data_IF_519386749964
#
_entry.id   IF_519386749964
#
_cell.length_a   1.000
_cell.length_b   1.000
_cell.length_c   1.000
_cell.angle_alpha   90.00
_cell.angle_beta   90.00
_cell.angle_gamma   90.00
#
_symmetry.space_group_name_H-M   'P 1'
#
loop_
_entity.id
_entity.type
_entity.pdbx_description
1 polymer ?
#
# COMPACT_ATOMS: atom_id res chain seq x y z
N UNK A 1 -6.08 -13.21 -14.47
CA UNK A 1 -5.12 -13.11 -14.95
C UNK A 1 -4.12 -11.50 -15.12
N UNK A 2 -3.22 -12.21 -14.38
CA UNK A 2 -2.23 -11.00 -13.80
C UNK A 2 -1.92 -10.16 -14.97
N UNK A 3 -1.98 -9.10 -15.11
CA UNK A 3 -0.88 -8.44 -16.37
C UNK A 3 0.38 -8.32 -15.97
N UNK A 4 0.94 -9.50 -17.44
CA UNK A 4 2.30 -9.40 -17.54
C UNK A 4 2.84 -8.14 -17.98
N UNK A 5 3.81 -7.50 -17.17
CA UNK A 5 4.86 -6.74 -17.78
C UNK A 5 4.49 -5.26 -16.97
N UNK A 6 4.26 -4.65 -16.22
CA UNK A 6 4.33 -3.92 -15.23
C UNK A 6 6.13 -3.30 -15.56
N UNK A 7 6.12 -2.50 -16.71
CA UNK A 7 7.59 -1.79 -16.59
C UNK A 7 7.17 -0.60 -16.33
N UNK A 8 6.54 -0.54 -15.16
CA UNK A 8 6.34 1.21 -14.73
C UNK A 8 6.86 1.37 -14.02
N UNK A 9 7.68 2.39 -13.57
CA UNK A 9 8.30 2.70 -12.33
C UNK A 9 7.63 2.57 -11.27
N UNK A 10 7.70 2.39 -10.16
CA UNK A 10 7.07 2.98 -8.79
C UNK A 10 8.47 3.84 -8.29
N UNK A 11 7.49 4.53 -7.26
CA UNK A 11 8.31 5.39 -6.58
C UNK A 11 8.52 4.49 -5.25
N UNK A 12 9.48 5.07 -5.05
CA UNK A 12 9.92 4.39 -3.44
C UNK A 12 9.76 4.80 -2.32
N UNK A 13 8.55 4.33 -1.25
CA UNK A 13 7.28 5.05 -0.45
C UNK A 13 8.77 5.12 0.62
N UNK A 14 9.87 4.84 1.25
CA UNK A 14 10.77 4.97 1.43
C UNK A 14 12.01 6.51 1.80
N UNK A 15 11.88 7.24 0.58
CA UNK A 15 12.19 8.51 0.09
C UNK A 15 11.76 9.53 0.60
N UNK A 16 11.82 10.46 1.21
CA UNK A 16 11.22 11.38 2.17
C UNK A 16 10.95 12.45 1.29
N UNK A 17 11.56 12.82 0.12
CA UNK A 17 11.84 13.98 -1.00
C UNK A 17 10.47 13.58 -1.60
N UNK A 18 10.24 12.22 -2.33
CA UNK A 18 9.21 11.75 -3.01
C UNK A 18 7.68 11.58 -1.95
N UNK A 19 7.92 11.74 -0.83
CA UNK A 19 6.62 11.42 -0.03
C UNK A 19 6.24 13.09 -0.13
N UNK A 20 7.42 14.04 0.37
CA UNK A 20 7.04 15.32 0.58
C UNK A 20 6.23 16.10 -1.15
N UNK A 21 6.72 15.69 -2.00
CA UNK A 21 5.81 15.69 -3.28
C UNK A 21 4.85 15.56 -3.74
N UNK A 22 4.15 14.34 -3.09
CA UNK A 22 3.16 13.80 -3.32
C UNK A 22 2.03 14.75 -2.30
N UNK A 23 2.55 14.82 -1.21
CA UNK A 23 1.66 15.57 -0.31
C UNK A 23 1.38 16.88 -0.55
N UNK A 24 2.72 17.47 -1.07
CA UNK A 24 2.49 18.96 -1.99
C UNK A 24 1.38 18.52 -2.93
N UNK A 25 1.40 17.86 -4.27
CA UNK A 25 0.61 17.81 -5.17
C UNK A 25 -1.15 16.80 -4.27
N UNK A 26 -1.07 16.63 -3.32
CA UNK A 26 -2.54 16.05 -2.78
C UNK A 26 -3.15 17.66 -2.13
N UNK A 27 -2.08 18.35 -1.39
CA UNK A 27 -2.59 19.19 -0.49
C UNK A 27 -3.05 20.42 -1.60
N UNK A 28 -2.35 20.43 -2.97
CA UNK A 28 -3.22 21.66 -4.11
C UNK A 28 -4.27 20.94 -4.62
N UNK A 29 -4.53 20.01 -4.41
CA UNK A 29 -5.65 19.36 -5.11
C UNK A 29 -6.91 19.69 -4.17
N UNK A 30 -6.96 19.34 -2.34
CA UNK A 30 -7.85 19.18 -1.94
C UNK A 30 -8.30 20.79 -1.47
N UNK A 31 -6.71 22.01 -1.62
CA UNK A 31 -7.14 23.42 -1.59
C UNK A 31 -7.65 23.87 -2.17
N UNK A 32 -7.69 23.94 -3.81
CA UNK A 32 -7.67 24.51 -4.39
C UNK A 32 -9.22 24.32 -5.55
N UNK A 33 -9.33 22.79 -5.50
CA UNK A 33 -10.51 22.26 -6.15
C UNK A 33 -11.66 21.95 -4.76
N UNK A 34 -12.91 21.98 -4.92
CA UNK A 34 -13.70 21.47 -4.00
C UNK A 34 -14.75 20.16 -4.06
N UNK A 35 -13.24 19.21 -3.77
CA UNK A 35 -13.30 17.91 -3.46
C UNK A 35 -14.10 17.60 -2.07
N UNK A 36 -14.93 16.56 -2.23
CA UNK A 36 -15.35 15.77 -1.49
C UNK A 36 -14.90 14.60 -0.29
N UNK A 37 -13.48 14.22 -1.64
CA UNK A 37 -12.72 13.47 -0.70
C UNK A 37 -11.70 12.96 -1.58
N UNK A 38 -10.29 12.63 -1.31
CA UNK A 38 -9.10 11.99 -2.00
C UNK A 38 -9.24 10.59 -1.93
N UNK A 39 -8.96 10.08 -3.26
CA UNK A 39 -9.14 8.58 -3.79
C UNK A 39 -7.68 8.29 -3.64
N UNK A 40 -7.03 7.37 -2.88
CA UNK A 40 -5.68 7.03 -2.90
C UNK A 40 -5.41 5.07 -3.91
N UNK A 41 -5.10 4.91 -5.12
CA UNK A 41 -4.69 4.27 -5.94
C UNK A 41 -3.17 4.01 -6.18
N UNK A 42 -2.89 2.60 -6.28
CA UNK A 42 -1.45 1.95 -6.25
C UNK A 42 -0.50 2.63 -5.32
N UNK A 43 -1.24 2.33 -3.78
CA UNK A 43 -0.81 2.76 -2.35
C UNK A 43 0.06 1.05 -2.12
N UNK A 44 0.63 0.54 -3.22
CA UNK A 44 1.28 -0.59 -2.88
C UNK A 44 2.81 -0.93 -3.32
N UNK A 45 3.40 -2.04 -3.29
CA UNK A 45 4.61 -2.15 -4.29
C UNK A 45 3.80 -2.99 -5.25
N UNK A 46 4.69 -3.02 -5.99
CA UNK A 46 4.15 -3.82 -7.75
C UNK A 46 4.25 -5.43 -6.86
N UNK A 47 3.50 -6.38 -7.51
CA UNK A 47 3.45 -8.17 -7.54
C UNK A 47 4.98 -8.62 -7.17
N UNK A 48 5.15 -8.81 -6.01
CA UNK A 48 6.12 -9.75 -5.74
C UNK A 48 6.33 -10.90 -6.20
N UNK A 49 6.70 -11.58 -6.78
CA UNK A 49 7.05 -12.84 -7.14
C UNK A 49 8.80 -13.54 -7.24
N UNK A 50 8.81 -13.94 -6.14
CA UNK A 50 10.51 -14.12 -5.66
C UNK A 50 11.36 -15.27 -6.71
N UNK A 51 10.00 -16.20 -6.69
CA UNK A 51 10.37 -17.76 -7.79
C UNK A 51 10.33 -17.12 -9.54
N UNK A 52 9.48 -16.34 -9.81
CA UNK A 52 10.33 -15.82 -11.28
C UNK A 52 11.03 -14.74 -11.30
N UNK A 53 11.91 -14.59 -9.99
CA UNK A 53 13.01 -12.88 -9.90
C UNK A 53 11.95 -11.71 -10.16
N UNK A 54 11.20 -11.65 -9.55
CA UNK A 54 10.20 -10.65 -9.44
C UNK A 54 10.03 -9.72 -7.71
N UNK A 55 11.03 -8.97 -7.71
CA UNK A 55 11.32 -8.48 -6.47
C UNK A 55 11.19 -6.95 -6.55
N UNK A 56 10.91 -6.24 -5.53
CA UNK A 56 10.75 -4.78 -5.84
C UNK A 56 10.86 -4.02 -4.54
N UNK A 57 11.13 -2.50 -4.49
CA UNK A 57 10.98 -1.73 -2.91
C UNK A 57 13.01 -1.78 -2.89
N UNK A 58 13.76 -1.89 -3.62
CA UNK A 58 15.29 -1.69 -3.84
C UNK A 58 15.34 -0.15 -3.67
N UNK A 59 14.69 0.71 -3.49
CA UNK A 59 14.94 1.93 -3.52
C UNK A 59 16.67 2.69 -2.94
N UNK A 60 17.16 3.08 -3.07
CA UNK A 60 18.35 4.02 -2.87
C UNK A 60 17.54 4.39 -0.92
N UNK A 61 16.94 5.15 -0.92
CA UNK A 61 16.36 5.62 0.64
C UNK A 61 15.64 3.90 1.12
N UNK A 62 14.81 3.30 0.79
CA UNK A 62 14.94 1.81 1.34
C UNK A 62 15.87 1.20 1.72
N UNK A 63 16.94 1.20 0.80
CA UNK A 63 17.81 0.07 1.19
C UNK A 63 18.84 1.19 2.38
N UNK A 64 19.47 2.05 2.52
CA UNK A 64 20.16 2.60 3.19
C UNK A 64 19.17 2.58 4.91
N UNK A 65 17.74 3.11 5.03
CA UNK A 65 17.25 3.06 6.09
C UNK A 65 17.54 1.53 6.31
N UNK A 66 16.96 0.71 5.95
CA UNK A 66 16.88 -0.70 6.39
C UNK A 66 18.32 -1.20 6.70
N UNK A 67 19.55 -1.07 5.83
CA UNK A 67 20.60 -1.39 6.38
C UNK A 67 20.84 -0.48 7.47
N UNK A 68 20.88 0.29 7.76
CA UNK A 68 20.95 1.64 8.78
C UNK A 68 20.31 0.73 10.22
N UNK A 69 19.00 0.25 9.91
CA UNK A 69 18.27 -0.35 10.94
C UNK A 69 18.54 -1.74 11.53
N UNK A 70 18.83 -2.60 10.41
CA UNK A 70 19.39 -4.02 10.48
C UNK A 70 20.74 -4.76 10.21
N UNK A 71 21.34 -3.48 10.24
CA UNK A 71 22.49 -4.34 9.67
C UNK A 71 23.41 -4.57 8.15
N UNK A 72 22.33 -4.50 7.58
CA UNK A 72 22.33 -5.48 5.69
C UNK A 72 21.46 -4.82 4.67
N UNK A 73 22.40 -4.80 4.16
CA UNK A 73 21.57 -4.19 2.90
C UNK A 73 20.69 -5.44 2.53
N UNK A 74 19.46 -4.86 2.15
CA UNK A 74 18.32 -5.88 1.64
C UNK A 74 18.79 -6.34 0.06
N UNK A 75 19.70 -6.71 -0.36
CA UNK A 75 19.86 -6.58 -1.58
C UNK A 75 20.76 -8.40 -1.83
N UNK A 76 21.65 -7.93 -0.09
CA UNK A 76 22.07 -9.58 -0.06
C UNK A 76 21.70 -10.51 0.97
N UNK A 77 20.05 -9.98 1.00
CA UNK A 77 19.28 -11.31 1.62
C UNK A 77 18.17 -11.90 0.89
N UNK A 78 17.91 -13.10 0.90
CA UNK A 78 16.79 -14.06 -0.01
C UNK A 78 15.91 -14.63 0.93
N UNK A 79 14.67 -14.75 0.21
CA UNK A 79 13.15 -15.52 1.30
C UNK A 79 13.78 -16.74 2.11
N UNK A 80 14.80 -17.48 1.83
CA UNK A 80 15.36 -18.79 2.56
C UNK A 80 16.00 -18.04 4.28
N UNK A 81 16.40 -16.89 3.98
CA UNK A 81 16.68 -16.46 5.24
C UNK A 81 15.65 -15.91 5.89
N UNK A 82 14.92 -16.52 6.38
CA UNK A 82 13.10 -16.30 6.72
C UNK A 82 12.52 -14.96 8.01
N UNK A 83 13.93 -15.25 8.86
CA UNK A 83 13.66 -14.42 10.06
C UNK A 83 13.91 -12.39 9.35
N UNK A 84 15.00 -12.64 8.22
CA UNK A 84 15.40 -10.96 7.83
C UNK A 84 14.77 -10.56 6.88
N UNK A 85 14.51 -11.47 6.16
CA UNK A 85 13.53 -11.14 5.02
C UNK A 85 11.76 -10.97 5.66
N UNK A 86 11.60 -11.67 6.48
CA UNK A 86 10.33 -10.95 7.10
C UNK A 86 10.23 -9.57 7.73
N UNK A 87 11.26 -9.00 8.27
CA UNK A 87 12.09 -7.93 8.53
C UNK A 87 12.37 -6.84 7.74
N UNK A 88 12.21 -7.36 6.53
CA UNK A 88 11.98 -6.45 4.95
C UNK A 88 10.93 -6.69 4.62
N UNK A 89 10.01 -7.33 4.62
CA UNK A 89 8.54 -7.34 4.36
C UNK A 89 7.85 -6.63 5.37
N UNK A 90 8.13 -6.61 6.61
CA UNK A 90 7.69 -5.51 7.48
C UNK A 90 7.89 -4.05 7.16
N UNK A 91 9.00 -4.23 7.22
CA UNK A 91 9.68 -2.40 7.00
C UNK A 91 9.12 -2.03 5.60
N UNK A 92 8.95 -2.55 4.67
CA UNK A 92 8.27 -2.23 2.98
C UNK A 92 6.76 -2.32 3.50
N UNK A 93 6.01 -2.81 4.04
CA UNK A 93 5.08 -2.65 4.49
C UNK A 93 5.04 -1.20 5.22
N UNK A 94 5.75 -1.13 6.10
CA UNK A 94 5.54 -0.05 7.48
C UNK A 94 5.51 1.32 6.62
N UNK A 95 6.66 1.62 5.77
CA UNK A 95 6.80 2.52 4.68
C UNK A 95 5.18 3.27 4.18
N UNK A 96 4.50 2.14 3.48
CA UNK A 96 3.15 2.21 2.90
C UNK A 96 2.37 2.74 4.25
N UNK A 97 2.36 2.17 5.53
CA UNK A 97 1.05 2.28 6.36
C UNK A 97 1.96 4.03 6.94
N UNK A 98 3.25 4.15 7.06
CA UNK A 98 2.90 5.33 7.78
C UNK A 98 3.01 6.84 6.41
N UNK A 99 3.21 6.45 4.80
CA UNK A 99 2.86 7.43 3.77
C UNK A 99 1.64 7.45 4.43
N UNK A 100 0.49 6.56 4.30
CA UNK A 100 -0.87 6.45 4.55
C UNK A 100 -1.34 7.66 5.40
N UNK A 101 -0.93 7.34 6.63
CA UNK A 101 -1.37 8.21 7.46
C UNK A 101 -0.32 9.51 7.57
N UNK A 102 0.11 9.36 7.14
CA UNK A 102 0.76 10.73 6.98
C UNK A 102 -0.15 11.88 5.88
N UNK A 103 -0.23 11.04 4.59
CA UNK A 103 -1.62 11.77 3.85
C UNK A 103 -2.85 12.09 4.69
N UNK A 104 -3.67 10.92 4.97
CA UNK A 104 -4.50 11.15 6.19
C UNK A 104 -4.77 11.93 6.66
N UNK A 105 -3.29 12.40 7.83
CA UNK A 105 -3.68 13.44 8.86
C UNK A 105 -2.95 14.87 8.38
N UNK A 106 -2.06 14.99 7.21
CA UNK A 106 -1.89 16.46 6.72
C UNK A 106 -2.92 16.71 5.97
N UNK A 107 -4.33 15.91 5.01
CA UNK A 107 -5.00 16.37 4.30
C UNK A 107 -6.07 16.84 4.59
N UNK A 108 -6.51 16.33 6.17
CA UNK A 108 -7.54 16.33 7.18
C UNK A 108 -7.48 17.56 7.83
N UNK A 109 -6.30 17.95 8.22
CA UNK A 109 -5.63 19.31 8.46
C UNK A 109 -6.28 20.67 7.79
N UNK A 110 -6.25 20.14 6.05
CA UNK A 110 -6.65 21.38 5.42
C UNK A 110 -8.48 21.73 5.25
N UNK A 111 -8.76 20.19 5.35
CA UNK A 111 -10.31 19.77 5.39
C UNK A 111 -11.01 18.76 6.42
N UNK A 112 -11.30 19.32 7.55
CA UNK A 112 -11.42 18.29 8.22
C UNK A 112 -12.51 16.84 8.28
N UNK A 113 -13.53 17.36 7.03
CA UNK A 113 -14.30 16.74 6.54
C UNK A 113 -14.12 15.40 5.83
N UNK A 114 -13.06 15.47 4.99
CA UNK A 114 -12.93 15.36 3.65
C UNK A 114 -12.51 13.41 3.89
N UNK A 115 -13.43 13.03 2.61
CA UNK A 115 -13.59 11.62 2.91
C UNK A 115 -11.88 10.66 2.37
N UNK A 116 -11.32 10.24 3.11
CA UNK A 116 -10.23 9.05 2.59
C UNK A 116 -10.68 7.65 1.99
N UNK A 117 -10.61 7.45 0.49
CA UNK A 117 -10.71 6.09 0.22
C UNK A 117 -9.81 5.31 -0.68
N UNK A 118 -9.39 4.76 -0.52
CA UNK A 118 -7.82 3.52 -1.32
C UNK A 118 -8.84 2.28 -1.97
N UNK A 119 -8.13 2.13 -3.19
CA UNK A 119 -8.24 1.15 -3.80
C UNK A 119 -7.14 -0.72 -3.17
N UNK A 120 -8.05 -1.29 -3.07
CA UNK A 120 -7.13 -2.14 -2.58
C UNK A 120 -6.92 -3.90 -3.18
N UNK A 121 -6.28 -4.77 -3.45
CA UNK A 121 -6.65 -6.15 -3.70
C UNK A 121 -7.08 -6.77 -2.75
N UNK A 122 -8.14 -7.39 -3.95
CA UNK A 122 -9.58 -8.62 -2.92
C UNK A 122 -8.60 -9.99 -2.38
N UNK A 123 -7.26 -9.82 -1.63
CA UNK A 123 -6.79 -11.00 -1.65
C UNK A 123 -6.56 -11.10 -0.12
N UNK A 124 -6.57 -12.26 0.66
CA UNK A 124 -6.34 -12.26 1.77
C UNK A 124 -5.45 -11.55 2.70
N UNK A 125 -5.25 -11.55 3.55
CA UNK A 125 -4.17 -10.13 4.21
C UNK A 125 -2.62 -10.76 4.42
N UNK A 126 -2.52 -12.12 4.75
CA UNK A 126 -0.98 -12.80 4.53
C UNK A 126 -0.45 -12.43 2.93
N UNK A 127 -1.47 -12.74 2.14
CA UNK A 127 -1.11 -13.10 0.69
C UNK A 127 -1.11 -11.42 0.38
N UNK A 128 -1.83 -10.36 0.32
CA UNK A 128 -1.85 -9.01 0.35
C UNK A 128 -0.31 -8.41 1.18
N UNK A 129 -0.06 -8.22 2.05
CA UNK A 129 1.02 -8.05 2.51
C UNK A 129 2.80 -8.73 2.38
N UNK A 130 1.97 -10.12 1.84
CA UNK A 130 3.19 -10.77 1.27
C UNK A 130 3.86 -10.38 -0.23
N UNK A 131 2.72 -10.41 -0.90
CA UNK A 131 2.63 -9.97 -2.52
C UNK A 131 2.97 -8.30 -3.27
N UNK A 132 2.22 -7.37 -2.21
CA UNK A 132 2.04 -6.05 -2.36
C UNK A 132 2.58 -5.16 -1.03
N UNK A 133 2.24 -5.72 0.41
CA UNK A 133 2.76 -4.67 1.02
C UNK A 133 1.58 -3.62 1.24
N UNK A 134 0.38 -4.35 1.30
CA UNK A 134 -0.54 -3.61 1.33
C UNK A 134 -1.46 -4.37 2.32
N UNK A 135 -1.65 -3.33 3.59
CA UNK A 135 -2.41 -3.99 4.75
C UNK A 135 -3.26 -3.02 5.22
N UNK A 136 -4.43 -2.75 4.80
CA UNK A 136 -5.19 -1.77 4.72
C UNK A 136 -5.86 -1.38 6.03
N UNK A 137 -5.60 -3.28 6.57
CA UNK A 137 -6.53 -3.30 7.86
C UNK A 137 -6.00 -2.49 8.74
N UNK A 138 -4.46 -1.65 8.92
CA UNK A 138 -3.80 -1.03 9.64
C UNK A 138 -4.60 0.13 9.33
N UNK A 139 -4.80 0.73 8.47
CA UNK A 139 -5.05 2.01 8.12
C UNK A 139 -6.79 2.59 8.03
N UNK A 140 -7.10 1.44 8.47
CA UNK A 140 -9.00 1.28 8.48
C UNK A 140 -8.88 1.61 10.27
N UNK A 141 -8.48 0.77 10.81
CA UNK A 141 -8.20 0.44 12.51
C UNK A 141 -8.06 1.90 12.61
N UNK A 142 -6.73 2.76 12.06
CA UNK A 142 -6.56 4.03 12.71
C UNK A 142 -7.79 5.11 12.90
N UNK A 143 -8.83 4.84 11.76
CA UNK A 143 -9.20 5.92 11.10
C UNK A 143 -8.62 6.60 9.74
N UNK A 144 -7.15 6.41 9.31
CA UNK A 144 -6.36 6.68 8.50
C UNK A 144 -7.36 7.15 6.87
N UNK A 145 -8.29 6.19 6.59
CA UNK A 145 -9.29 5.54 5.39
C UNK A 145 -11.12 5.63 5.85
N UNK A 146 -11.35 5.57 5.05
CA UNK A 146 -12.85 6.12 5.40
C UNK A 146 -13.37 4.80 4.76
N UNK A 147 -12.99 4.73 3.33
CA UNK A 147 -13.53 3.70 2.44
C UNK A 147 -12.54 3.01 1.76
N UNK A 148 -12.59 1.61 2.01
CA UNK A 148 -12.07 0.68 0.94
C UNK A 148 -12.51 -0.10 -0.21
N UNK A 149 -11.89 0.30 -0.78
CA UNK A 149 -12.72 -0.03 -2.48
C UNK A 149 -12.38 -1.15 -2.96
N UNK A 150 -12.45 -2.30 -2.51
CA UNK A 150 -11.81 -3.70 -3.15
C UNK A 150 -11.80 -3.97 -4.72
N UNK A 151 -10.62 -4.36 -5.49
CA UNK A 151 -10.18 -4.12 -6.94
C UNK A 151 -11.42 -5.67 -7.46
N UNK A 152 -12.18 -5.45 -7.68
CA UNK A 152 -12.89 -6.77 -7.30
C UNK A 152 -13.13 -7.61 -9.34
N UNK A 153 -12.09 -7.18 -10.11
CA UNK A 153 -12.12 -7.61 -11.18
C UNK A 153 -12.31 -9.13 -11.97
N UNK A 154 -13.51 -8.93 -12.26
CA UNK A 154 -13.96 -10.12 -12.54
C UNK A 154 -14.49 -10.40 -14.43
N UNK A 155 -14.09 -11.31 -14.78
CA UNK A 155 -14.91 -11.51 -16.24
C UNK A 155 -16.45 -12.00 -16.34
N UNK A 156 -16.81 -12.65 -15.22
CA UNK A 156 -17.52 -13.63 -14.70
C UNK A 156 -18.43 -13.59 -13.52
N UNK A 157 -19.65 -13.52 -13.34
CA UNK A 157 -20.46 -13.35 -12.08
C UNK A 157 -19.61 -14.42 -10.67
N UNK A 158 -19.34 -16.03 -11.23
CA UNK A 158 -18.80 -16.90 -10.15
C UNK A 158 -17.78 -16.59 -9.32
N UNK A 159 -16.62 -15.56 -10.60
CA UNK A 159 -15.51 -15.48 -9.87
C UNK A 159 -15.38 -14.12 -9.30
N UNK A 160 -16.39 -12.92 -9.84
CA UNK A 160 -16.86 -11.78 -8.60
C UNK A 160 -17.32 -11.98 -7.37
N UNK A 161 -17.84 -12.77 -7.67
CA UNK A 161 -18.98 -13.63 -6.42
C UNK A 161 -18.27 -14.13 -5.10
N UNK A 162 -16.72 -14.60 -5.28
CA UNK A 162 -15.90 -15.10 -4.77
C UNK A 162 -14.69 -13.96 -4.19
N UNK A 163 -14.60 -12.98 -5.46
CA UNK A 163 -13.77 -12.15 -4.86
C UNK A 163 -14.00 -11.22 -3.94
N UNK A 164 -15.62 -10.75 -3.57
CA UNK A 164 -16.90 -9.93 -3.39
C UNK A 164 -17.38 -10.85 -1.87
N UNK A 165 -17.32 -11.89 -1.85
CA UNK A 165 -17.90 -12.62 -0.24
C UNK A 165 -16.84 -12.24 0.64
N UNK A 166 -15.52 -12.03 1.02
CA UNK A 166 -15.18 -12.30 2.18
C UNK A 166 -15.52 -10.22 2.59
N UNK A 167 -15.55 -9.91 1.72
CA UNK A 167 -16.10 -8.34 2.12
C UNK A 167 -17.28 -8.15 2.77
N UNK A 168 -18.12 -8.72 1.93
CA UNK A 168 -19.83 -8.84 2.48
C UNK A 168 -19.83 -9.45 3.75
N UNK A 169 -19.06 -10.60 3.92
CA UNK A 169 -19.13 -11.16 5.25
C UNK A 169 -18.84 -10.47 6.38
N UNK A 170 -17.45 -9.85 5.98
CA UNK A 170 -16.41 -9.37 7.10
C UNK A 170 -17.51 -8.50 7.93
N UNK A 171 -17.92 -8.95 9.42
CA UNK A 171 -18.36 -7.98 10.26
C UNK A 171 -17.40 -7.07 10.95
N UNK A 172 -16.21 -7.19 10.77
CA UNK A 172 -14.87 -6.67 11.24
C UNK A 172 -14.87 -5.24 10.73
N UNK A 173 -15.34 -4.34 10.19
CA UNK A 173 -15.53 -2.98 9.48
C UNK A 173 -16.33 -2.50 10.01
N UNK A 174 -17.09 -2.63 10.98
CA UNK A 174 -18.55 -2.07 11.42
C UNK A 174 -18.80 -2.21 12.85
N UNK A 175 -17.53 -2.17 13.46
CA UNK A 175 -17.95 -1.45 15.57
C UNK A 175 -16.50 -0.92 15.31
#
# INVERSE_FOLDING_TARGET
MIPQGQNKPFFDPANPQLRQYLLNQYEEIVTRYNVDGLHLDYIRYPFQDHQRNRSYGYGKAARSLFKERYGVDPRKISPRQTNIWQKWTAFRTQQINSFVAQVSQKMRQKKSDLIMSVAVFPLPEKERIKKLQQHWEVWAKRGDIDLIVPMTYALDTPTFSRLAQPWIVSKKLGS
#
